data_IF_638582686417
#
_entry.id   IF_638582686417
#
_cell.length_a   1.000
_cell.length_b   1.000
_cell.length_c   1.000
_cell.angle_alpha   90.00
_cell.angle_beta   90.00
_cell.angle_gamma   90.00
#
_symmetry.space_group_name_H-M   'P 1'
#
loop_
_entity.id
_entity.type
_entity.pdbx_description
1 polymer ?
#
# COMPACT_ATOMS: atom_id res chain seq x y z
N UNK A 1 -32.74 38.39 -9.39
CA UNK A 1 -31.17 38.18 -9.13
C UNK A 1 -31.27 36.90 -8.48
N UNK A 2 -30.79 35.72 -9.59
CA UNK A 2 -30.62 33.97 -8.40
C UNK A 2 -29.23 34.20 -8.01
N UNK A 3 -29.30 33.59 -6.92
CA UNK A 3 -28.01 32.95 -6.24
C UNK A 3 -27.86 31.29 -6.08
N UNK A 4 -27.41 30.78 -7.35
CA UNK A 4 -27.22 29.80 -7.29
C UNK A 4 -25.99 29.59 -6.37
N UNK A 5 -26.19 29.01 -5.23
CA UNK A 5 -25.79 28.40 -3.97
C UNK A 5 -24.96 27.60 -4.57
N UNK A 6 -23.61 27.33 -5.08
CA UNK A 6 -22.61 26.31 -5.30
C UNK A 6 -22.62 25.56 -3.96
N UNK A 7 -23.61 23.73 -3.86
CA UNK A 7 -23.06 23.21 -3.10
C UNK A 7 -21.65 22.54 -3.38
N UNK A 8 -20.48 22.96 -3.25
CA UNK A 8 -19.42 21.94 -2.83
C UNK A 8 -19.72 21.20 -2.27
N UNK A 9 -19.55 19.40 -2.29
CA UNK A 9 -19.90 18.95 -1.41
C UNK A 9 -18.13 19.02 -0.80
N UNK A 10 -18.83 19.10 0.82
CA UNK A 10 -17.71 19.35 1.50
C UNK A 10 -17.33 17.56 1.78
N UNK A 11 -15.63 17.80 1.59
CA UNK A 11 -15.36 16.21 2.08
C UNK A 11 -15.46 16.37 3.09
N UNK A 12 -16.13 15.86 4.10
CA UNK A 12 -16.40 15.52 5.40
C UNK A 12 -15.55 13.67 5.87
N UNK A 13 -14.30 13.98 6.08
CA UNK A 13 -13.34 13.35 6.13
C UNK A 13 -13.14 12.69 7.50
N UNK A 14 -13.99 11.79 8.39
CA UNK A 14 -14.39 11.41 9.25
C UNK A 14 -12.89 10.95 9.75
N UNK A 15 -12.21 10.98 11.60
CA UNK A 15 -11.09 10.66 12.01
C UNK A 15 -11.26 9.18 11.41
N UNK A 16 -11.85 8.27 11.13
CA UNK A 16 -11.14 6.87 11.26
C UNK A 16 -10.64 6.75 9.09
N UNK A 17 -11.46 7.71 8.51
CA UNK A 17 -10.62 7.73 6.93
C UNK A 17 -9.69 8.28 6.93
N UNK A 18 -9.06 9.22 7.84
CA UNK A 18 -7.78 9.82 8.07
C UNK A 18 -6.52 8.49 8.64
N UNK A 19 -7.40 7.81 9.68
CA UNK A 19 -6.30 6.68 9.75
C UNK A 19 -5.85 5.82 8.79
N UNK A 20 -7.10 5.61 7.75
CA UNK A 20 -6.98 4.82 7.27
C UNK A 20 -6.09 4.98 5.99
N UNK A 21 -6.34 6.25 5.68
CA UNK A 21 -5.28 7.25 4.88
C UNK A 21 -3.84 6.98 5.05
N UNK A 22 -3.77 7.27 6.47
CA UNK A 22 -2.60 7.48 6.82
C UNK A 22 -1.98 6.36 7.48
N UNK A 23 -2.23 4.86 7.77
CA UNK A 23 -1.43 3.69 7.76
C UNK A 23 -1.47 3.65 6.29
N UNK A 24 -2.61 3.52 5.09
CA UNK A 24 -1.92 3.11 3.47
C UNK A 24 -0.30 4.07 3.22
N UNK A 25 -0.92 5.14 3.47
CA UNK A 25 0.66 6.16 3.09
C UNK A 25 2.00 5.74 4.22
N UNK A 26 1.72 5.36 5.32
CA UNK A 26 3.06 4.74 6.10
C UNK A 26 2.96 3.58 5.63
N UNK A 27 2.37 2.58 5.25
CA UNK A 27 2.95 1.21 4.88
C UNK A 27 3.70 1.44 3.51
N UNK A 28 2.71 2.07 2.58
CA UNK A 28 3.54 2.60 1.09
C UNK A 28 4.68 3.10 1.46
N UNK A 29 5.04 3.66 1.95
CA UNK A 29 6.46 4.30 2.70
C UNK A 29 7.31 3.76 2.35
N UNK A 30 6.86 2.20 3.36
CA UNK A 30 7.66 1.51 3.89
C UNK A 30 8.25 0.69 2.98
N UNK A 31 7.19 0.27 2.05
CA UNK A 31 7.19 -0.20 0.69
C UNK A 31 8.53 0.53 -0.25
N UNK A 32 8.24 1.74 -0.57
CA UNK A 32 8.93 2.63 -0.91
C UNK A 32 10.59 2.60 -0.87
N UNK A 33 10.57 2.73 0.58
CA UNK A 33 11.72 2.91 1.04
C UNK A 33 12.57 1.23 1.24
N UNK A 34 11.91 -0.32 1.08
CA UNK A 34 12.51 -0.81 1.04
C UNK A 34 12.73 -1.54 -0.23
N UNK A 35 12.24 -0.89 -1.08
CA UNK A 35 12.25 -0.90 -2.54
C UNK A 35 13.70 -0.25 -3.07
N UNK A 36 13.92 1.35 -2.36
CA UNK A 36 15.22 1.42 -2.59
C UNK A 36 16.23 1.29 -2.01
N UNK A 37 15.94 0.85 -1.00
CA UNK A 37 17.28 0.40 -0.31
C UNK A 37 17.73 -0.64 -0.65
N UNK A 38 16.64 -2.19 -1.39
CA UNK A 38 17.07 -3.17 -2.11
C UNK A 38 18.08 -2.91 -3.32
N UNK A 39 17.29 -2.32 -3.66
CA UNK A 39 17.93 -1.75 -5.17
C UNK A 39 19.37 -1.11 -5.08
N UNK A 40 19.67 -0.37 -4.02
CA UNK A 40 21.21 0.20 -4.16
C UNK A 40 22.05 -0.72 -3.01
N UNK A 41 21.70 -1.63 -2.30
CA UNK A 41 22.08 -3.22 -1.97
C UNK A 41 22.96 -3.64 -3.04
N UNK A 42 21.84 -4.09 -3.97
CA UNK A 42 21.92 -4.48 -5.37
C UNK A 42 23.05 -4.30 -6.12
N UNK A 43 22.82 -2.65 -6.47
CA UNK A 43 23.98 -2.11 -7.28
C UNK A 43 25.21 -1.76 -6.30
N UNK A 44 25.41 -1.98 -5.49
CA UNK A 44 26.93 -2.14 -4.40
C UNK A 44 27.41 -3.15 -4.85
N UNK A 45 26.51 -4.30 -4.77
CA UNK A 45 27.05 -5.96 -4.86
C UNK A 45 27.51 -5.93 -6.33
N UNK A 46 26.79 -5.69 -7.57
CA UNK A 46 27.01 -5.39 -8.87
C UNK A 46 28.73 -4.80 -8.87
N UNK A 47 28.74 -3.33 -8.69
CA UNK A 47 29.96 -2.70 -8.83
C UNK A 47 31.20 -3.32 -8.06
N UNK A 48 30.90 -4.22 -6.87
CA UNK A 48 32.15 -5.08 -6.30
C UNK A 48 32.67 -6.52 -6.90
N UNK A 49 31.31 -6.74 -7.84
CA UNK A 49 31.45 -7.79 -8.39
C UNK A 49 32.00 -7.74 -10.19
N UNK A 50 31.86 -6.72 -10.42
CA UNK A 50 31.98 -6.21 -11.99
C UNK A 50 33.77 -5.50 -12.23
N UNK A 51 34.03 -5.72 -11.23
CA UNK A 51 35.44 -5.54 -11.33
C UNK A 51 35.87 -6.99 -11.25
N UNK A 52 35.54 -8.19 -10.85
CA UNK A 52 36.01 -9.43 -10.88
C UNK A 52 34.83 -10.24 -12.33
N UNK A 53 33.89 -10.14 -13.01
CA UNK A 53 33.83 -10.82 -14.70
C UNK A 53 32.48 -9.92 -14.92
N UNK A 54 32.50 -9.95 -16.63
CA UNK A 54 31.17 -9.76 -17.23
C UNK A 54 29.96 -10.14 -16.46
N UNK A 55 28.70 -9.25 -16.51
CA UNK A 55 27.57 -9.89 -16.63
C UNK A 55 26.77 -10.97 -17.35
N UNK A 56 26.38 -12.25 -16.77
CA UNK A 56 25.48 -12.66 -18.05
C UNK A 56 23.96 -13.07 -17.22
N UNK A 57 23.29 -11.98 -18.14
CA UNK A 57 21.76 -11.56 -17.48
C UNK A 57 20.69 -12.40 -18.40
N UNK A 58 20.23 -13.87 -17.50
CA UNK A 58 19.01 -14.49 -18.13
C UNK A 58 17.76 -13.27 -17.42
N UNK A 59 16.99 -12.66 -18.16
CA UNK A 59 15.71 -12.44 -17.99
C UNK A 59 14.50 -12.97 -17.35
N UNK A 60 14.30 -13.52 -16.75
CA UNK A 60 12.77 -14.35 -16.55
C UNK A 60 12.27 -13.93 -15.19
N UNK A 61 12.61 -13.43 -14.27
CA UNK A 61 12.06 -12.95 -13.09
C UNK A 61 11.77 -11.21 -12.53
N UNK A 62 10.76 -10.79 -12.12
CA UNK A 62 10.17 -9.49 -11.74
C UNK A 62 11.23 -9.64 -10.89
N UNK A 63 12.51 -8.26 -10.42
CA UNK A 63 13.26 -7.77 -9.33
C UNK A 63 12.47 -7.01 -8.43
N UNK A 64 13.10 -8.21 -7.07
CA UNK A 64 12.52 -7.84 -5.75
C UNK A 64 12.12 -6.23 -5.33
N UNK A 65 12.89 -5.23 -6.01
CA UNK A 65 13.05 -4.22 -5.74
C UNK A 65 11.46 -3.26 -6.12
N UNK A 66 11.62 -3.88 -7.39
CA UNK A 66 10.17 -3.74 -8.55
C UNK A 66 8.97 -3.82 -7.60
N UNK A 67 8.98 -5.79 -7.08
CA UNK A 67 7.40 -5.36 -6.22
C UNK A 67 6.74 -4.69 -5.20
N UNK A 68 8.52 -4.26 -4.48
CA UNK A 68 8.35 -3.17 -3.12
C UNK A 68 7.56 -1.78 -4.32
N UNK A 69 8.28 -1.18 -5.08
CA UNK A 69 8.03 0.10 -5.86
C UNK A 69 6.08 -0.30 -6.44
N UNK A 70 5.68 -1.44 -6.85
CA UNK A 70 4.82 -1.46 -7.15
C UNK A 70 3.65 -1.50 -6.00
N UNK A 71 3.81 -2.22 -4.77
CA UNK A 71 3.56 -1.79 -3.55
C UNK A 71 3.53 -0.60 -2.81
N UNK A 72 4.52 0.20 -3.26
CA UNK A 72 3.84 1.46 -2.82
C UNK A 72 2.78 2.28 -3.65
N UNK A 73 3.28 1.84 -4.84
CA UNK A 73 1.83 2.41 -6.00
C UNK A 73 0.38 1.82 -5.57
N UNK A 74 0.58 0.78 -5.63
CA UNK A 74 -0.84 -0.13 -5.21
C UNK A 74 -1.87 0.60 -4.00
N UNK A 75 -0.82 0.74 -2.93
CA UNK A 75 -1.33 0.97 -1.81
C UNK A 75 -1.94 2.86 -1.73
N UNK A 76 -0.99 3.76 -2.48
CA UNK A 76 -1.51 5.34 -2.85
C UNK A 76 -2.70 5.40 -4.10
N UNK A 77 -2.53 4.38 -5.02
CA UNK A 77 -3.66 4.65 -5.76
C UNK A 77 -5.35 3.94 -5.50
N UNK A 78 -4.91 2.58 -4.45
CA UNK A 78 -6.43 2.07 -4.24
C UNK A 78 -6.81 3.09 -2.70
N UNK A 79 -6.15 3.66 -1.83
CA UNK A 79 -6.75 4.34 -0.50
C UNK A 79 -7.15 5.60 -1.66
N UNK A 80 -6.29 6.05 -2.51
CA UNK A 80 -7.12 7.94 -2.86
C UNK A 80 -8.17 7.30 -4.11
N UNK A 81 -8.41 5.86 -4.43
CA UNK A 81 -9.70 5.20 -5.47
C UNK A 81 -10.62 5.28 -4.02
N UNK A 82 -10.34 4.60 -3.14
CA UNK A 82 -11.32 4.50 -2.14
C UNK A 82 -12.21 5.69 -1.43
N UNK A 83 -11.47 6.56 -1.87
CA UNK A 83 -12.04 8.13 -1.28
C UNK A 83 -12.59 9.17 -2.69
N UNK A 84 -12.23 9.26 -3.70
CA UNK A 84 -12.76 9.52 -5.16
C UNK A 84 -14.36 9.46 -5.23
N UNK A 85 -14.56 11.20 -5.24
CA UNK A 85 -16.13 10.80 -5.53
C UNK A 85 -16.44 10.04 -6.84
N UNK A 86 -16.07 10.42 -7.69
CA UNK A 86 -16.60 9.51 -9.12
C UNK A 86 -16.24 7.96 -9.08
N UNK A 87 -15.87 7.57 -7.90
CA UNK A 87 -15.31 5.57 -7.48
C UNK A 87 -16.47 5.49 -6.81
N UNK A 88 -17.55 6.11 -6.07
CA UNK A 88 -18.27 5.77 -4.77
C UNK A 88 -19.24 4.76 -4.90
N UNK A 89 -19.49 4.27 -6.38
CA UNK A 89 -20.25 2.86 -6.67
C UNK A 89 -19.17 1.91 -6.50
N UNK A 90 -17.99 1.88 -6.42
CA UNK A 90 -16.90 1.10 -6.27
C UNK A 90 -16.47 0.69 -4.85
N UNK A 91 -16.81 1.79 -3.94
CA UNK A 91 -16.39 1.95 -3.30
C UNK A 91 -16.10 0.95 -1.95
N UNK A 92 -17.10 -0.24 -2.22
CA UNK A 92 -17.14 -1.50 -1.64
C UNK A 92 -16.47 -2.46 -1.76
N UNK A 93 -16.00 -2.47 -3.05
CA UNK A 93 -14.95 -3.57 -3.95
C UNK A 93 -13.44 -3.42 -3.73
N UNK A 94 -13.82 -1.52 -4.03
CA UNK A 94 -11.98 -1.23 -3.52
C UNK A 94 -11.61 -1.17 -2.52
N UNK A 95 -12.41 -1.43 -1.11
CA UNK A 95 -12.26 -1.26 0.23
C UNK A 95 -11.82 -2.98 0.13
N UNK A 96 -12.31 -3.82 0.09
CA UNK A 96 -12.00 -5.17 -0.11
C UNK A 96 -11.08 -5.89 -1.22
N UNK A 97 -10.65 -4.61 -2.53
CA UNK A 97 -9.48 -5.09 -3.05
C UNK A 97 -8.40 -4.70 -2.26
N UNK A 98 -8.32 -3.65 -1.08
CA UNK A 98 -7.34 -3.04 -0.72
C UNK A 98 -6.78 -4.02 1.24
N UNK A 99 -8.24 -4.39 1.33
CA UNK A 99 -8.42 -5.56 2.41
C UNK A 99 -7.35 -6.61 1.87
N UNK A 100 -7.52 -7.32 0.16
CA UNK A 100 -6.92 -8.07 0.04
C UNK A 100 -5.54 -8.04 -0.17
N UNK A 101 -5.50 -7.05 -0.49
CA UNK A 101 -3.90 -6.32 -1.14
C UNK A 101 -3.13 -6.54 -0.29
N UNK A 102 -3.28 -5.84 1.15
CA UNK A 102 -2.23 -6.16 2.43
C UNK A 102 -2.48 -6.97 3.08
N UNK A 103 -3.33 -8.42 3.09
CA UNK A 103 -3.25 -9.30 3.43
C UNK A 103 -2.37 -10.39 2.59
N UNK A 104 -2.11 -10.01 1.43
CA UNK A 104 -1.39 -10.48 -0.27
C UNK A 104 0.09 -9.91 0.70
N UNK A 105 0.44 -8.98 1.04
CA UNK A 105 1.83 -8.21 1.22
C UNK A 105 1.93 -8.76 2.15
N UNK A 106 0.96 -8.84 3.61
CA UNK A 106 1.88 -10.12 4.22
C UNK A 106 1.84 -11.02 4.22
N UNK A 107 1.40 -11.74 3.77
CA UNK A 107 1.63 -13.16 3.47
C UNK A 107 2.72 -13.29 2.44
N UNK A 108 2.82 -12.64 1.62
CA UNK A 108 4.70 -12.48 0.68
C UNK A 108 5.76 -12.36 1.57
N UNK A 109 5.44 -11.36 2.51
CA UNK A 109 6.79 -11.06 3.58
C UNK A 109 7.08 -12.39 4.00
N UNK A 110 5.79 -13.52 4.51
CA UNK A 110 6.31 -14.63 5.51
C UNK A 110 6.92 -15.77 4.55
N UNK A 111 6.23 -15.94 3.27
CA UNK A 111 6.88 -16.72 2.10
C UNK A 111 8.43 -16.51 1.47
N UNK A 112 8.65 -15.23 1.06
CA UNK A 112 9.75 -14.90 0.86
C UNK A 112 10.67 -14.65 2.13
N UNK A 113 10.83 -13.84 3.08
CA UNK A 113 11.66 -13.82 4.11
C UNK A 113 11.77 -14.87 5.19
N UNK A 114 10.67 -15.28 5.09
CA UNK A 114 10.75 -16.85 6.02
C UNK A 114 10.80 -16.13 7.65
N UNK A 115 10.57 -15.08 7.39
CA UNK A 115 10.16 -14.00 8.77
C UNK A 115 11.58 -13.73 9.71
N UNK A 116 12.68 -13.43 8.62
CA UNK A 116 13.65 -13.16 9.55
C UNK A 116 13.97 -11.66 9.94
N UNK A 117 14.45 -11.61 11.05
CA UNK A 117 14.37 -10.31 11.71
C UNK A 117 15.21 -9.91 11.46
N UNK A 118 14.03 -8.37 10.53
CA UNK A 118 14.83 -6.78 10.49
C UNK A 118 12.95 -6.12 11.09
N UNK A 119 13.75 -5.35 11.96
CA UNK A 119 13.12 -4.28 12.60
C UNK A 119 12.09 -3.65 12.02
N UNK A 120 12.52 -2.86 10.68
CA UNK A 120 11.28 -2.14 9.77
C UNK A 120 10.35 -3.26 9.64
N UNK A 121 10.29 -4.33 9.31
CA UNK A 121 9.61 -5.31 8.76
C UNK A 121 8.79 -5.79 9.68
N UNK A 122 9.10 -6.02 11.40
CA UNK A 122 8.44 -5.95 11.90
C UNK A 122 7.54 -5.34 12.55
N UNK A 123 7.79 -3.96 11.99
CA UNK A 123 7.03 -2.71 12.64
C UNK A 123 5.91 -2.24 11.65
N UNK A 124 5.95 -2.47 10.45
CA UNK A 124 4.99 -2.68 8.89
C UNK A 124 4.24 -3.53 9.55
N UNK A 125 4.15 -4.89 9.49
CA UNK A 125 3.53 -5.77 10.08
C UNK A 125 2.00 -5.50 10.62
N UNK A 126 2.33 -5.33 12.14
CA UNK A 126 1.46 -4.63 12.81
C UNK A 126 0.55 -3.04 11.96
N UNK A 127 1.09 -2.49 11.52
CA UNK A 127 0.33 -1.38 10.62
C UNK A 127 -0.74 -1.80 9.62
N UNK A 128 0.24 -2.80 8.77
CA UNK A 128 -1.12 -3.77 7.36
C UNK A 128 -2.11 -4.11 8.02
N UNK A 129 -2.13 -4.92 9.26
CA UNK A 129 -2.75 -5.45 9.92
C UNK A 129 -3.63 -4.40 10.36
N UNK A 130 -3.58 -3.66 11.58
CA UNK A 130 -4.16 -2.19 12.02
C UNK A 130 -4.87 -1.72 10.71
N UNK A 131 -4.79 -1.70 9.46
CA UNK A 131 -4.95 -0.87 8.60
C UNK A 131 -5.95 -1.70 7.81
N UNK A 132 -5.90 -3.47 7.79
CA UNK A 132 -7.24 -4.41 7.35
C UNK A 132 -7.94 -4.30 8.74
N UNK A 133 -8.01 -4.15 10.15
CA UNK A 133 -9.45 -3.85 10.98
C UNK A 133 -9.74 -2.64 10.87
N UNK A 134 -9.29 -1.43 10.47
CA UNK A 134 -10.02 -0.16 9.94
C UNK A 134 -11.19 -0.29 8.99
N UNK A 135 -10.55 -1.03 7.43
CA UNK A 135 -11.34 -1.07 6.83
C UNK A 135 -12.74 -2.00 7.12
N UNK A 136 -12.57 -2.97 7.66
CA UNK A 136 -13.45 -3.80 8.60
C UNK A 136 -14.38 -2.83 8.76
N UNK A 137 -13.92 -2.05 10.13
CA UNK A 137 -14.21 -1.24 10.71
C UNK A 137 -15.35 -0.20 10.13
N UNK A 138 -14.59 0.31 9.01
CA UNK A 138 -14.75 1.34 8.24
C UNK A 138 -16.34 0.86 7.47
N UNK A 139 -15.78 -0.23 6.89
CA UNK A 139 -17.08 -1.17 6.26
C UNK A 139 -18.56 -1.17 6.95
N UNK A 140 -18.47 -2.24 8.41
CA UNK A 140 -19.78 -1.99 8.93
C UNK A 140 -20.12 -0.90 9.39
N UNK A 141 -19.54 0.26 9.45
CA UNK A 141 -20.34 1.37 10.06
C UNK A 141 -20.96 1.83 9.00
N UNK A 142 -20.51 2.00 7.52
CA UNK A 142 -21.03 2.56 6.30
C UNK A 142 -22.24 1.68 5.63
N UNK A 143 -22.78 0.08 6.38
CA UNK A 143 -23.99 -0.49 6.13
C UNK A 143 -24.81 -0.26 7.02
N UNK A 144 -24.45 0.15 8.72
CA UNK A 144 -25.46 0.07 9.35
C UNK A 144 -25.87 1.78 9.16
N UNK A 145 -25.30 2.84 8.97
CA UNK A 145 -25.76 3.82 8.45
C UNK A 145 -26.78 3.97 7.43
N UNK A 146 -27.06 2.38 6.49
CA UNK A 146 -28.30 2.31 5.42
C UNK A 146 -29.45 1.77 5.55
N UNK A 147 -29.33 0.97 6.74
CA UNK A 147 -30.80 0.29 6.99
C UNK A 147 -31.22 1.07 8.32
#
# INVERSE_FOLDING_TARGET
MSQTISRYPSLRVGPLQLAIILLAIVTGLVHLYRGIAFNLFLASQQAIRAGARAPVLPYTSIPIPTLFILNFIGYIVLVTALYLPPLRQYQRIIRWVLIAYAAITIIAWILITHAHFDLVAYLDKPIELLLIVLLFIEGRRTQQAKG
#
